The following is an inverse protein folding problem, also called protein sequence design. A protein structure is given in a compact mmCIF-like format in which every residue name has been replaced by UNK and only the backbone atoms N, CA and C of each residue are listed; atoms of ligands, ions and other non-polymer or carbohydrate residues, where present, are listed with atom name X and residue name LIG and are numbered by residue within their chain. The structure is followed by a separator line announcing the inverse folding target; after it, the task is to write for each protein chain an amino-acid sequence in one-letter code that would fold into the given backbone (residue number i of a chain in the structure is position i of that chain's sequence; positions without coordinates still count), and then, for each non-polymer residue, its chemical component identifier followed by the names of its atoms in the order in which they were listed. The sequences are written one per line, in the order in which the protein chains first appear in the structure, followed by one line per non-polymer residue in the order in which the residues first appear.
data_IF_077255718204
#
_entry.id   IF_077255718204
#
_cell.length_a   1.000
_cell.length_b   1.000
_cell.length_c   1.000
_cell.angle_alpha   90.00
_cell.angle_beta   90.00
_cell.angle_gamma   90.00
#
_symmetry.space_group_name_H-M   'P 1'
#
loop_
_entity.id
_entity.type
_entity.pdbx_description
1 polymer ?
#
# COMPACT_ATOMS: atom_id res chain seq x y z
N UNK A 1 -37.34 -1.24 -3.95
CA UNK A 1 -35.62 -1.02 -2.55
C UNK A 1 -35.16 -2.78 -2.33
N UNK A 2 -35.92 -3.77 -2.46
CA UNK A 2 -34.93 -5.02 -2.00
C UNK A 2 -33.95 -5.60 -3.07
N UNK A 3 -34.11 -4.92 -4.47
CA UNK A 3 -33.31 -5.22 -5.50
C UNK A 3 -31.75 -4.86 -5.25
N UNK A 4 -32.07 -3.10 -4.89
CA UNK A 4 -30.46 -2.84 -4.56
C UNK A 4 -29.70 -2.76 -3.47
N UNK A 5 -30.70 -3.48 -2.72
CA UNK A 5 -30.21 -3.65 -1.18
C UNK A 5 -29.59 -4.99 -1.32
N UNK A 6 -29.76 -6.00 -2.38
CA UNK A 6 -29.42 -7.69 -2.45
C UNK A 6 -28.10 -7.51 -3.68
N UNK A 7 -27.92 -6.57 -4.19
CA UNK A 7 -27.18 -6.66 -5.57
C UNK A 7 -26.25 -5.35 -4.96
N UNK A 8 -26.12 -4.70 -4.15
CA UNK A 8 -25.18 -3.59 -4.04
C UNK A 8 -24.62 -3.36 -2.28
N UNK A 9 -25.81 -3.31 -1.36
CA UNK A 9 -25.47 -3.33 -0.30
C UNK A 9 -25.13 -4.05 0.60
N UNK A 10 -25.45 -4.95 0.27
CA UNK A 10 -25.57 -6.47 1.03
C UNK A 10 -23.76 -6.70 0.46
N UNK A 11 -23.46 -7.16 -0.79
CA UNK A 11 -22.19 -7.16 -1.61
C UNK A 11 -21.23 -6.26 -1.11
N UNK A 12 -21.13 -5.16 -0.87
CA UNK A 12 -20.49 -4.36 -0.76
C UNK A 12 -20.44 -4.36 0.69
N UNK A 13 -21.30 -4.73 2.05
CA UNK A 13 -20.58 -4.79 3.16
C UNK A 13 -19.53 -6.21 3.63
N UNK A 14 -20.28 -7.15 2.68
CA UNK A 14 -19.55 -8.43 2.86
C UNK A 14 -18.71 -8.22 2.32
N UNK A 15 -17.94 -7.73 0.89
CA UNK A 15 -16.96 -7.10 0.84
C UNK A 15 -15.75 -6.55 1.45
N UNK A 16 -16.72 -5.51 2.16
CA UNK A 16 -15.53 -4.63 3.11
C UNK A 16 -15.06 -5.23 4.54
N UNK A 17 -16.08 -6.22 5.29
CA UNK A 17 -15.61 -6.82 5.81
C UNK A 17 -14.67 -7.42 6.28
N UNK A 18 -14.78 -8.44 4.86
CA UNK A 18 -13.81 -9.52 4.28
C UNK A 18 -12.41 -8.75 3.96
N UNK A 19 -12.31 -7.66 3.26
CA UNK A 19 -11.38 -6.76 2.96
C UNK A 19 -10.47 -6.62 3.92
N UNK A 20 -11.06 -5.47 4.83
CA UNK A 20 -10.25 -4.49 6.05
C UNK A 20 -9.86 -6.02 7.08
N UNK A 21 -10.43 -7.23 6.97
CA UNK A 21 -9.77 -8.49 7.81
C UNK A 21 -8.43 -8.90 6.83
N UNK A 22 -8.50 -9.33 5.81
CA UNK A 22 -7.18 -9.50 5.15
C UNK A 22 -6.53 -8.53 4.83
N UNK A 23 -6.54 -7.29 4.47
CA UNK A 23 -5.52 -6.34 4.55
C UNK A 23 -4.94 -6.19 5.61
N UNK A 24 -5.61 -6.12 6.71
CA UNK A 24 -5.27 -5.72 8.29
C UNK A 24 -4.36 -6.97 8.83
N UNK A 25 -4.56 -8.53 8.21
CA UNK A 25 -3.53 -9.68 8.49
C UNK A 25 -2.70 -9.38 7.46
N UNK A 26 -2.26 -8.58 6.26
CA UNK A 26 -1.21 -8.26 4.97
C UNK A 26 -0.66 -7.30 6.30
N UNK A 27 -0.94 -6.39 6.50
CA UNK A 27 -0.10 -5.26 7.20
C UNK A 27 0.48 -5.89 8.82
N UNK A 28 -0.02 -6.97 9.65
CA UNK A 28 0.56 -7.16 10.85
C UNK A 28 1.67 -8.23 10.49
N UNK A 29 1.35 -8.87 8.92
CA UNK A 29 2.36 -10.10 8.72
C UNK A 29 3.56 -9.54 8.26
N UNK A 30 3.50 -8.12 7.43
CA UNK A 30 4.16 -7.23 6.81
C UNK A 30 5.32 -6.62 8.18
N UNK A 31 4.64 -5.93 9.17
CA UNK A 31 4.94 -5.61 10.08
C UNK A 31 5.83 -6.27 10.98
N UNK A 32 5.22 -7.46 11.49
CA UNK A 32 5.91 -8.78 11.64
C UNK A 32 7.76 -9.04 11.25
N UNK A 33 7.21 -9.16 10.00
CA UNK A 33 8.62 -9.82 8.99
C UNK A 33 9.56 -8.30 9.34
N UNK A 34 8.97 -7.26 8.86
CA UNK A 34 9.90 -5.65 9.03
C UNK A 34 10.47 -5.86 10.45
N UNK A 35 9.60 -6.06 11.81
CA UNK A 35 10.48 -5.57 12.86
C UNK A 35 11.66 -7.27 13.07
N UNK A 36 11.06 -8.24 12.75
CA UNK A 36 12.38 -9.01 12.58
C UNK A 36 13.18 -8.58 12.00
N UNK A 37 13.51 -8.67 10.61
CA UNK A 37 14.43 -8.32 9.70
C UNK A 37 15.29 -6.76 10.22
N UNK A 38 14.36 -6.19 10.81
CA UNK A 38 15.43 -4.59 11.16
C UNK A 38 15.65 -4.57 12.27
N UNK A 39 15.70 -5.75 13.67
CA UNK A 39 16.46 -6.11 14.27
C UNK A 39 18.08 -6.67 14.09
N UNK A 40 17.98 -7.61 13.11
CA UNK A 40 19.55 -8.22 12.45
C UNK A 40 20.06 -6.74 11.47
N UNK A 41 18.62 -5.77 11.22
CA UNK A 41 19.66 -5.01 10.29
C UNK A 41 19.56 -3.78 10.71
N UNK A 42 20.02 -3.04 11.97
CA UNK A 42 19.91 -1.82 12.08
C UNK A 42 20.05 -1.00 10.98
N UNK A 43 19.53 0.50 10.99
CA UNK A 43 19.61 1.58 10.07
C UNK A 43 19.37 1.14 8.77
N UNK A 44 18.65 0.27 8.53
CA UNK A 44 18.28 0.44 7.18
C UNK A 44 16.93 1.20 7.00
N UNK A 45 16.90 1.44 5.86
CA UNK A 45 16.17 2.74 5.36
C UNK A 45 14.88 2.06 4.26
N UNK A 46 13.42 2.47 4.57
CA UNK A 46 12.46 1.81 4.01
C UNK A 46 11.77 2.69 3.04
N UNK A 47 11.48 2.27 1.89
CA UNK A 47 10.24 3.23 1.16
C UNK A 47 9.10 2.72 1.01
N UNK A 48 7.76 3.22 0.73
CA UNK A 48 6.63 2.46 0.85
C UNK A 48 6.20 2.93 -1.21
N UNK A 49 6.31 2.35 -2.03
CA UNK A 49 5.84 2.65 -3.75
C UNK A 49 4.48 3.05 -3.26
N UNK A 50 4.47 4.75 -3.91
CA UNK A 50 3.38 5.16 -3.81
C UNK A 50 2.47 5.49 -2.69
N UNK A 51 3.67 5.55 -1.77
CA UNK A 51 3.62 6.89 -0.26
C UNK A 51 4.06 7.88 -1.02
N UNK A 52 3.67 9.09 -0.79
CA UNK A 52 3.92 10.27 -1.01
C UNK A 52 3.27 11.28 0.25
N UNK A 53 3.86 12.39 -0.28
CA UNK A 53 3.71 13.42 0.88
C UNK A 53 2.68 14.33 0.78
N UNK A 54 1.80 15.27 1.28
CA UNK A 54 0.41 16.24 1.19
C UNK A 54 -0.46 15.87 0.21
N UNK A 55 -1.68 15.76 1.12
CA UNK A 55 -2.86 14.99 0.91
C UNK A 55 -3.60 15.64 -0.86
N UNK A 56 -3.14 17.12 -1.17
CA UNK A 56 -3.37 17.43 -2.51
C UNK A 56 -3.29 16.77 -3.57
N UNK A 57 -2.13 15.42 -3.16
CA UNK A 57 -1.50 14.20 -4.02
C UNK A 57 -2.14 12.99 -3.85
N UNK A 58 -1.75 12.58 -3.07
CA UNK A 58 -1.17 11.58 -2.35
C UNK A 58 -2.75 11.22 -1.24
N UNK A 59 -4.50 10.26 -1.85
CA UNK A 59 -5.37 10.75 -0.94
C UNK A 59 -5.06 9.64 0.55
N UNK A 60 -4.60 8.94 0.47
CA UNK A 60 -4.23 8.60 1.91
C UNK A 60 -2.83 9.24 2.79
N UNK A 61 -2.52 10.04 2.30
CA UNK A 61 -1.31 10.18 3.25
C UNK A 61 -1.70 10.48 4.75
N UNK A 62 -3.10 10.97 5.06
CA UNK A 62 -3.14 11.51 6.14
C UNK A 62 -3.06 10.10 7.30
N UNK A 63 -2.80 8.87 6.64
CA UNK A 63 -2.93 7.66 7.09
C UNK A 63 -1.89 7.32 7.88
N UNK A 64 -0.74 7.41 6.97
CA UNK A 64 1.09 6.75 6.45
C UNK A 64 1.70 7.12 7.98
N UNK A 65 1.03 8.10 8.68
CA UNK A 65 1.88 7.90 9.78
C UNK A 65 1.63 7.16 11.07
N UNK A 66 0.18 6.67 10.75
CA UNK A 66 -0.22 5.63 11.74
C UNK A 66 0.62 3.93 11.46
N UNK A 67 0.68 3.99 10.03
CA UNK A 67 0.80 2.69 9.53
C UNK A 67 3.03 2.68 9.66
N UNK A 68 3.23 4.02 9.96
CA UNK A 68 4.73 3.93 10.37
C UNK A 68 5.23 3.72 11.65
N UNK A 69 4.17 4.34 12.28
CA UNK A 69 3.96 3.99 13.77
C UNK A 69 3.87 3.02 14.34
N UNK A 70 3.38 1.47 13.72
CA UNK A 70 3.63 -0.05 14.24
C UNK A 70 4.57 -0.18 14.78
N UNK A 71 5.67 0.01 13.93
CA UNK A 71 7.22 -0.67 14.23
C UNK A 71 7.53 -0.22 15.43
N UNK A 72 8.21 0.91 15.90
CA UNK A 72 8.44 1.46 17.04
C UNK A 72 7.09 1.49 18.01
N UNK A 73 5.72 1.28 18.07
CA UNK A 73 4.77 1.14 19.19
C UNK A 73 4.41 -0.41 19.73
N UNK A 74 4.71 -0.85 18.67
CA UNK A 74 4.14 -2.24 18.87
C UNK A 74 5.52 -3.02 18.66
N UNK A 75 6.11 -2.98 17.93
CA UNK A 75 7.20 -4.15 17.52
C UNK A 75 8.54 -3.55 18.44
N UNK A 76 8.58 -2.50 19.15
CA UNK A 76 9.73 -1.99 19.68
C UNK A 76 10.84 -1.46 18.70
N UNK A 77 10.56 -1.53 17.29
CA UNK A 77 11.84 -1.55 16.82
C UNK A 77 11.64 0.52 16.02
N UNK A 78 13.29 0.61 16.47
CA UNK A 78 13.38 2.48 16.23
C UNK A 78 14.63 2.69 15.43
N UNK A 79 15.51 1.82 15.36
CA UNK A 79 16.68 1.76 14.43
C UNK A 79 16.80 1.62 12.46
N UNK A 80 15.37 2.50 12.72
CA UNK A 80 15.18 2.34 11.35
C UNK A 80 14.80 3.96 10.15
N UNK A 81 14.85 3.91 8.96
CA UNK A 81 14.28 5.36 8.52
C UNK A 81 13.67 5.18 7.39
N UNK A 82 12.59 6.19 7.37
CA UNK A 82 11.28 5.94 6.44
C UNK A 82 11.77 7.26 5.11
N UNK A 83 11.68 6.84 4.12
CA UNK A 83 12.12 8.19 3.28
C UNK A 83 11.38 8.09 2.51
N UNK A 84 10.85 9.38 1.43
CA UNK A 84 10.09 9.20 0.50
C UNK A 84 11.04 8.87 -0.73
N UNK A 85 10.25 8.18 -1.52
CA UNK A 85 11.02 8.37 -3.03
C UNK A 85 9.58 9.07 -3.86
N UNK A 86 8.68 9.37 -3.47
CA UNK A 86 7.62 9.93 -4.06
C UNK A 86 7.83 11.42 -4.25
N UNK A 87 7.10 12.32 -5.19
CA UNK A 87 7.13 14.05 -5.17
C UNK A 87 6.49 14.55 -4.31
N UNK A 88 6.70 15.56 -3.91
CA UNK A 88 6.07 16.18 -2.84
C UNK A 88 4.62 16.67 -3.33
N UNK A 89 3.95 16.56 -2.65
CA UNK A 89 2.50 17.61 -2.95
C UNK A 89 2.64 18.89 -2.21
N UNK A 90 1.52 20.24 -2.94
CA UNK A 90 2.01 21.20 -2.46
C UNK A 90 1.76 21.66 -0.68
N UNK A 91 0.63 20.36 -0.43
CA UNK A 91 0.31 20.51 1.05
C UNK A 91 1.32 20.39 1.78
N UNK A 92 2.52 19.45 1.61
CA UNK A 92 3.31 18.95 2.54
C UNK A 92 4.20 19.95 3.25
N UNK A 93 4.35 19.41 5.00
CA UNK A 93 4.92 20.75 6.18
C UNK A 93 5.73 19.35 6.57
N UNK A 94 7.02 20.31 6.58
CA UNK A 94 8.01 19.41 7.59
C UNK A 94 7.78 19.41 8.99
N UNK A 95 7.88 18.26 9.54
CA UNK A 95 7.24 18.02 11.11
C UNK A 95 9.08 17.53 11.70
N UNK A 96 9.17 19.10 12.14
CA UNK A 96 10.93 18.87 12.56
C UNK A 96 11.09 18.00 13.93
N UNK A 97 9.75 17.42 14.55
CA UNK A 97 9.80 16.30 15.82
C UNK A 97 10.04 14.87 15.62
N UNK A 98 9.32 15.06 14.12
CA UNK A 98 9.31 13.32 13.43
C UNK A 98 10.65 12.61 13.55
N UNK A 99 11.40 11.39 14.12
CA UNK A 99 12.02 11.02 13.73
C UNK A 99 12.98 10.41 12.41
N UNK A 100 11.34 10.05 11.49
CA UNK A 100 11.53 9.88 10.26
C UNK A 100 11.53 10.67 9.16
N UNK A 101 12.68 10.29 8.28
CA UNK A 101 12.90 11.53 6.77
C UNK A 101 11.79 11.84 6.40
N UNK A 102 10.67 10.30 5.95
CA UNK A 102 9.25 11.39 5.25
C UNK A 102 8.83 12.36 5.93
N UNK A 103 8.61 12.31 6.99
CA UNK A 103 8.06 13.77 7.43
C UNK A 103 9.12 14.54 8.15
N UNK A 104 10.13 14.63 8.32
CA UNK A 104 11.22 15.61 8.80
C UNK A 104 11.96 16.16 8.02
N UNK A 105 11.87 16.16 6.53
CA UNK A 105 12.44 16.30 5.46
C UNK A 105 11.77 16.75 4.17
N UNK A 106 11.87 17.34 2.93
CA UNK A 106 11.68 17.56 1.54
C UNK A 106 12.19 16.85 0.92
N UNK A 107 13.50 15.97 1.31
CA UNK A 107 14.18 15.49 0.60
C UNK A 107 12.82 14.49 -0.54
N UNK A 108 13.24 14.61 -1.61
CA UNK A 108 13.09 13.10 -2.35
C UNK A 108 14.10 12.29 -2.69
N UNK A 109 13.90 11.04 -2.40
CA UNK A 109 15.36 10.28 -2.47
C UNK A 109 15.55 9.04 -3.56
N UNK A 110 16.38 9.02 -4.24
CA UNK A 110 16.01 7.57 -5.02
C UNK A 110 16.62 6.20 -4.10
N UNK A 111 16.52 5.42 -3.92
CA UNK A 111 16.52 4.16 -3.39
C UNK A 111 18.19 3.94 -3.27
N UNK A 112 18.79 3.46 -2.58
CA UNK A 112 20.15 2.73 -2.70
C UNK A 112 19.95 1.26 -2.57
N UNK A 113 21.28 0.48 -2.63
CA UNK A 113 21.90 -0.83 -2.72
C UNK A 113 21.06 -1.25 -1.38
N UNK A 114 21.11 -2.19 -1.17
CA UNK A 114 20.06 -2.78 0.68
C UNK A 114 19.19 -2.16 1.04
N UNK A 115 18.56 -0.49 0.43
CA UNK A 115 17.32 -0.23 0.88
C UNK A 115 15.93 -1.07 1.14
N UNK A 116 15.22 -1.10 1.59
CA UNK A 116 14.05 -1.95 1.34
C UNK A 116 12.51 -0.99 0.59
N UNK A 117 12.38 -1.52 -0.16
CA UNK A 117 10.85 -1.11 -1.42
C UNK A 117 9.92 -2.07 -0.50
N UNK A 118 8.79 -1.35 -0.18
CA UNK A 118 7.58 -2.10 -0.14
C UNK A 118 6.80 -1.55 -0.49
N UNK A 119 5.62 -2.94 -1.14
CA UNK A 119 4.48 -2.33 -2.06
C UNK A 119 3.42 -3.04 -1.27
N UNK A 120 2.15 -2.05 -0.67
CA UNK A 120 0.76 -2.65 0.13
C UNK A 120 -0.61 -1.75 -1.35
N UNK A 121 -1.30 -2.94 -0.60
CA UNK A 121 -2.52 -2.38 -1.05
C UNK A 121 -3.01 -1.21 -0.56
N UNK A 122 -2.03 -0.25 0.29
CA UNK A 122 -2.87 1.39 1.10
C UNK A 122 -1.23 2.27 -0.72
N UNK A 123 -0.91 1.55 -1.24
CA UNK A 123 -0.28 2.34 -2.09
C UNK A 123 -1.33 3.02 -3.01
N UNK A 124 -1.25 4.24 -3.25
CA UNK A 124 -1.72 5.17 -4.03
C UNK A 124 -1.34 4.86 -5.58
N UNK A 125 -0.58 3.80 -5.69
CA UNK A 125 -0.22 3.46 -6.88
C UNK A 125 -0.90 1.73 -6.80
N UNK A 126 -1.26 1.22 -8.34
CA UNK A 126 -1.88 -0.09 -8.24
C UNK A 126 -0.78 -1.10 -8.10
N UNK A 127 -1.20 -1.97 -7.52
CA UNK A 127 -0.42 -3.42 -7.64
C UNK A 127 -0.61 -4.64 -8.54
N UNK A 128 0.15 -4.28 -9.52
CA UNK A 128 -0.39 -4.92 -10.69
C UNK A 128 0.97 -5.79 -11.03
N UNK A 129 0.27 -7.11 -11.49
CA UNK A 129 1.01 -8.20 -12.34
C UNK A 129 2.70 -8.29 -12.99
N UNK A 130 2.52 -6.70 -13.46
CA UNK A 130 3.14 -6.47 -14.31
C UNK A 130 4.34 -5.50 -13.65
N UNK A 131 3.91 -4.79 -12.75
CA UNK A 131 4.84 -4.40 -12.16
C UNK A 131 5.62 -4.95 -10.91
N UNK A 132 4.95 -5.93 -10.59
CA UNK A 132 5.89 -7.02 -9.72
C UNK A 132 6.68 -7.55 -10.42
N UNK A 133 6.40 -8.51 -11.45
CA UNK A 133 7.07 -8.69 -12.64
C UNK A 133 8.72 -8.18 -12.72
N UNK A 134 8.49 -6.68 -13.01
CA UNK A 134 9.70 -5.94 -13.07
C UNK A 134 10.30 -5.91 -11.89
N UNK A 135 9.86 -5.76 -11.06
CA UNK A 135 10.73 -6.09 -9.33
C UNK A 135 11.08 -6.71 -8.67
N UNK A 136 10.59 -7.97 -9.37
CA UNK A 136 11.20 -9.50 -9.27
C UNK A 136 12.66 -9.60 -10.20
N UNK A 137 12.61 -8.75 -11.13
CA UNK A 137 13.60 -8.90 -12.44
C UNK A 137 14.49 -8.13 -11.67
N UNK A 138 14.45 -6.75 -11.05
CA UNK A 138 15.29 -5.70 -10.74
C UNK A 138 15.81 -5.90 -9.10
N UNK A 139 15.49 -6.20 -8.32
CA UNK A 139 15.03 -6.38 -6.94
C UNK A 139 14.90 -7.62 -6.23
N UNK A 140 15.40 -8.15 -5.33
CA UNK A 140 15.45 -9.35 -4.13
C UNK A 140 13.98 -9.53 -3.58
N UNK A 141 13.12 -10.17 -3.89
CA UNK A 141 11.90 -10.42 -3.19
C UNK A 141 12.75 -11.39 -2.02
N UNK A 142 11.98 -10.34 -0.43
CA UNK A 142 12.61 -11.00 0.58
C UNK A 142 11.67 -11.54 1.20
N UNK A 143 10.25 -10.67 1.17
CA UNK A 143 8.95 -11.18 1.63
C UNK A 143 7.53 -10.94 0.97
N UNK A 144 6.77 -11.92 0.72
CA UNK A 144 5.39 -11.59 0.37
C UNK A 144 4.43 -12.55 1.31
N UNK A 145 3.24 -11.58 1.52
CA UNK A 145 1.89 -11.89 2.45
C UNK A 145 1.19 -13.13 1.37
N UNK A 146 0.60 -13.96 2.53
CA UNK A 146 -0.51 -15.18 1.70
C UNK A 146 -1.65 -14.49 1.13
N UNK A 147 -1.93 -15.42 0.09
CA UNK A 147 -3.75 -14.56 -0.32
C UNK A 147 -4.41 -15.22 0.63
N UNK A 148 -5.64 -14.30 1.10
CA UNK A 148 -6.84 -14.84 1.90
C UNK A 148 -7.70 -14.89 1.61
N UNK A 149 -8.67 -15.40 1.95
CA UNK A 149 -10.14 -15.52 1.51
C UNK A 149 -10.71 -14.08 1.32
N UNK A 150 -11.26 -13.57 0.41
CA UNK A 150 -12.17 -12.43 0.80
C UNK A 150 -13.45 -12.67 -0.57
N UNK A 151 -13.97 -11.42 0.03
CA UNK A 151 -15.26 -11.37 -0.82
C UNK A 151 -14.80 -10.29 -2.14
N UNK A 152 -15.13 -10.98 -3.34
CA UNK A 152 -14.75 -9.57 -3.93
C UNK A 152 -15.87 -8.44 -4.15
N UNK A 153 -15.88 -7.61 -4.46
CA UNK A 153 -16.96 -6.20 -4.41
C UNK A 153 -17.67 -6.77 -5.97
N UNK A 154 -18.51 -7.76 -5.67
CA UNK A 154 -19.31 -7.81 -6.67
C UNK A 154 -20.71 -7.02 -7.05
N UNK A 155 -20.32 -5.84 -6.97
CA UNK A 155 -21.66 -5.00 -7.19
C UNK A 155 -21.91 -4.77 -9.14
N UNK A 156 -23.65 -4.00 -8.98
CA UNK A 156 -23.45 -3.78 -10.33
C UNK A 156 -22.87 -2.40 -11.01
N UNK A 157 -22.44 -1.41 -10.05
CA UNK A 157 -21.27 -0.30 -10.65
C UNK A 157 -20.14 -1.73 -10.98
N UNK A 158 -19.29 -2.56 -10.22
CA UNK A 158 -18.09 -3.19 -10.84
C UNK A 158 -18.11 -3.93 -11.50
N UNK A 159 -19.04 -4.67 -12.02
CA UNK A 159 -19.51 -5.25 -12.92
C UNK A 159 -19.81 -4.28 -14.29
N UNK A 160 -19.96 -3.64 -13.91
CA UNK A 160 -20.27 -2.25 -15.22
C UNK A 160 -18.92 -1.53 -15.25
N UNK A 161 -18.21 -1.66 -14.64
CA UNK A 161 -16.70 -0.92 -14.58
C UNK A 161 -15.64 -2.13 -15.42
N UNK A 162 -15.97 -3.44 -14.92
CA UNK A 162 -15.00 -4.45 -15.87
C UNK A 162 -15.64 -4.51 -16.89
N UNK A 163 -16.62 -4.48 -17.58
CA UNK A 163 -17.41 -4.66 -19.01
C UNK A 163 -16.74 -3.56 -20.00
N UNK A 164 -16.61 -2.14 -19.44
CA UNK A 164 -16.33 -0.82 -19.63
C UNK A 164 -14.53 -1.25 -19.93
N UNK A 165 -13.30 -1.53 -19.37
CA UNK A 165 -12.60 -1.81 -19.15
C UNK A 165 -12.42 -3.18 -20.54
N UNK A 166 -12.75 -4.27 -20.31
CA UNK A 166 -13.22 -5.15 -21.54
C UNK A 166 -13.38 -4.30 -22.84
N UNK A 167 -14.14 -3.74 -22.88
CA UNK A 167 -13.94 -2.86 -23.83
C UNK A 167 -13.21 -1.52 -24.50
N UNK A 168 -12.07 -1.56 -23.41
CA UNK A 168 -11.33 -0.44 -23.68
C UNK A 168 -11.82 0.68 -23.80
N UNK A 169 -12.85 1.15 -23.19
CA UNK A 169 -13.87 2.52 -22.75
C UNK A 169 -12.47 3.53 -21.69
N UNK A 170 -12.08 4.44 -21.79
CA UNK A 170 -11.18 5.32 -20.71
C UNK A 170 -12.85 5.65 -19.51
N UNK A 171 -13.06 5.48 -18.32
CA UNK A 171 -13.86 5.88 -17.75
C UNK A 171 -12.99 6.47 -16.89
N UNK A 172 -13.61 7.53 -15.49
CA UNK A 172 -13.34 7.94 -14.44
C UNK A 172 -13.59 6.54 -13.15
N UNK A 173 -14.51 5.89 -13.17
CA UNK A 173 -14.72 4.87 -12.50
C UNK A 173 -13.49 3.19 -12.22
N UNK A 174 -12.35 4.16 -12.87
CA UNK A 174 -11.31 2.73 -13.19
C UNK A 174 -10.70 2.71 -11.58
N UNK A 175 -10.92 1.69 -10.84
CA UNK A 175 -10.02 1.42 -9.51
C UNK A 175 -8.59 0.82 -9.91
N UNK A 176 -7.61 2.16 -10.52
CA UNK A 176 -6.58 1.54 -10.98
C UNK A 176 -6.24 -0.24 -11.49
N UNK A 177 -7.80 -0.36 -12.63
CA UNK A 177 -7.14 -1.78 -13.21
C UNK A 177 -7.72 -2.75 -12.66
N UNK A 178 -8.36 -2.49 -11.19
CA UNK A 178 -9.18 -3.21 -10.10
C UNK A 178 -10.26 -3.01 -9.55
N UNK A 179 -11.27 -3.31 -10.96
CA UNK A 179 -12.44 -3.18 -10.96
C UNK A 179 -13.30 -3.53 -9.81
N UNK A 180 -13.17 -4.82 -9.47
CA UNK A 180 -13.42 -6.07 -8.47
C UNK A 180 -12.72 -5.56 -7.11
N UNK A 181 -11.92 -4.69 -6.80
CA UNK A 181 -11.43 -3.99 -5.74
C UNK A 181 -10.47 -5.29 -4.68
N UNK A 182 -10.50 -6.24 -5.57
CA UNK A 182 -9.28 -7.77 -5.03
C UNK A 182 -8.29 -7.13 -4.03
N UNK A 183 -7.91 -7.52 -2.75
CA UNK A 183 -6.91 -7.41 -1.40
C UNK A 183 -5.77 -7.73 -2.71
N UNK A 184 -5.21 -6.39 -2.51
CA UNK A 184 -3.43 -6.67 -2.51
C UNK A 184 -2.59 -7.57 -1.54
N UNK A 185 -1.53 -8.46 -2.09
CA UNK A 185 -0.76 -9.00 -1.05
C UNK A 185 0.07 -7.68 -0.76
N UNK A 186 0.98 -7.55 0.18
CA UNK A 186 2.39 -6.99 0.62
C UNK A 186 3.64 -7.62 0.19
N UNK A 187 3.95 -6.76 -0.48
CA UNK A 187 5.71 -7.47 -1.00
C UNK A 187 6.54 -6.38 -0.74
N UNK A 188 7.80 -7.44 -0.03
CA UNK A 188 9.00 -6.07 0.60
C UNK A 188 10.11 -7.01 -0.06
N UNK A 189 11.10 -5.48 -0.94
CA UNK A 189 11.52 -6.19 -1.39
C UNK A 189 13.24 -5.15 -1.07
N UNK A 190 14.12 -6.00 -0.97
CA UNK A 190 15.59 -5.26 -0.74
C UNK A 190 16.36 -5.12 -2.47
N UNK A 191 17.04 -3.65 -2.55
CA UNK A 191 17.49 -3.29 -3.61
C UNK A 191 18.64 -3.76 -4.01
N UNK A 192 19.10 -4.09 -4.97
CA UNK A 192 20.05 -4.33 -5.79
C UNK A 192 20.66 -3.63 -5.83
#
# INVERSE_FOLDING_TARGET
MGLILLTSSIPQGIHYLTFYKTQNKNINETMHYLATYLKSHPHTRIYFEGFGRGVDRYYNAWSYGTIFSILPTIFGVSEFDIASKEPNGTSFHIDPSSSLSFFNSKEVRTPDSSDLLIITALSDVGVLDSRIAELESSHELLFKTSNHPYFPQYTLMSIGAKLLQDWHISHSLSNYGNPYRLPAQSYVFRIR
#
